data_IF_859120057611
#
_entry.id   IF_859120057611
#
_cell.length_a   1.000
_cell.length_b   1.000
_cell.length_c   1.000
_cell.angle_alpha   90.00
_cell.angle_beta   90.00
_cell.angle_gamma   90.00
#
_symmetry.space_group_name_H-M   'P 1'
#
loop_
_entity.id
_entity.type
_entity.pdbx_description
1 polymer ?
#
# COMPACT_ATOMS: atom_id res chain seq x y z
N UNK A 1 -18.30 17.23 -13.34
CA UNK A 1 -16.56 16.66 -12.74
C UNK A 1 -17.04 15.73 -11.56
N UNK A 2 -18.17 16.19 -10.80
CA UNK A 2 -18.31 15.26 -9.47
C UNK A 2 -18.76 14.05 -9.74
N UNK A 3 -19.56 13.61 -10.71
CA UNK A 3 -20.37 12.35 -10.97
C UNK A 3 -19.64 11.30 -11.88
N UNK A 4 -18.91 11.53 -12.29
CA UNK A 4 -17.39 11.13 -12.65
C UNK A 4 -16.53 10.45 -11.32
N UNK A 5 -15.74 11.28 -10.51
CA UNK A 5 -15.27 10.96 -9.22
C UNK A 5 -16.43 10.17 -8.80
N UNK A 6 -17.34 10.20 -8.46
CA UNK A 6 -18.60 9.17 -7.26
C UNK A 6 -18.64 7.71 -8.22
N UNK A 7 -19.00 7.93 -9.27
CA UNK A 7 -18.90 6.75 -10.03
C UNK A 7 -17.55 5.69 -10.08
N UNK A 8 -16.26 6.28 -9.86
CA UNK A 8 -15.42 5.66 -10.17
C UNK A 8 -15.16 5.06 -8.45
N UNK A 9 -15.27 5.92 -7.65
CA UNK A 9 -15.47 5.19 -6.62
C UNK A 9 -16.34 4.27 -6.09
N UNK A 10 -17.26 4.29 -6.38
CA UNK A 10 -18.71 3.74 -6.21
C UNK A 10 -18.52 2.16 -6.41
N UNK A 11 -17.64 2.49 -8.12
CA UNK A 11 -17.30 1.18 -9.20
C UNK A 11 -16.14 0.45 -8.27
N UNK A 12 -15.62 0.93 -8.02
CA UNK A 12 -13.81 0.29 -7.06
C UNK A 12 -14.89 -0.14 -6.02
N UNK A 13 -15.59 0.49 -5.18
CA UNK A 13 -16.33 -0.69 -3.74
C UNK A 13 -16.78 -1.59 -4.02
N UNK A 14 -17.87 -1.35 -5.45
CA UNK A 14 -18.83 -2.26 -5.66
C UNK A 14 -18.43 -3.40 -6.42
N UNK A 15 -16.51 -3.38 -7.36
CA UNK A 15 -16.22 -4.69 -7.27
C UNK A 15 -14.88 -5.39 -6.07
N UNK A 16 -14.99 -4.49 -5.08
CA UNK A 16 -14.24 -5.14 -3.87
C UNK A 16 -14.81 -5.71 -2.84
N UNK A 17 -16.68 -5.79 -3.04
CA UNK A 17 -17.40 -6.09 -2.57
C UNK A 17 -17.90 -7.71 -3.20
N UNK A 18 -17.90 -7.25 -4.37
CA UNK A 18 -18.01 -8.69 -5.17
C UNK A 18 -17.48 -9.36 -4.67
N UNK A 19 -15.74 -8.83 -4.76
CA UNK A 19 -14.41 -9.91 -4.94
C UNK A 19 -14.65 -10.59 -3.59
N UNK A 20 -15.36 -10.01 -2.39
CA UNK A 20 -15.69 -10.50 -0.98
C UNK A 20 -16.39 -11.48 -0.82
N UNK A 21 -17.50 -11.26 -1.91
CA UNK A 21 -18.74 -12.40 -1.57
C UNK A 21 -18.30 -13.30 -2.46
N UNK A 22 -17.75 -13.30 -3.54
CA UNK A 22 -17.46 -14.36 -4.23
C UNK A 22 -16.56 -15.52 -3.35
N UNK A 23 -15.37 -14.81 -3.17
CA UNK A 23 -14.22 -15.36 -2.16
C UNK A 23 -15.03 -16.44 -1.14
N UNK A 24 -15.67 -15.72 -0.31
CA UNK A 24 -16.64 -16.26 0.40
C UNK A 24 -17.46 -17.30 -0.08
N UNK A 25 -18.32 -16.98 -1.20
CA UNK A 25 -19.26 -18.41 -1.64
C UNK A 25 -18.29 -19.37 -1.88
N UNK A 26 -17.22 -19.47 -2.84
CA UNK A 26 -16.13 -20.51 -3.40
C UNK A 26 -15.78 -21.32 -1.88
N UNK A 27 -15.52 -20.32 -0.81
CA UNK A 27 -14.81 -20.72 0.82
C UNK A 27 -16.14 -21.84 1.48
N UNK A 28 -17.55 -21.38 1.10
CA UNK A 28 -18.61 -22.01 1.46
C UNK A 28 -18.45 -23.38 0.97
N UNK A 29 -18.77 -23.75 0.05
CA UNK A 29 -18.53 -24.24 -0.94
C UNK A 29 -16.97 -25.33 -1.30
N UNK A 30 -16.00 -25.10 -0.91
CA UNK A 30 -14.84 -25.95 -1.15
C UNK A 30 -14.14 -26.24 -0.32
N UNK A 31 -14.51 -25.85 1.30
CA UNK A 31 -13.71 -25.96 2.12
C UNK A 31 -14.71 -26.34 3.54
N UNK A 32 -14.46 -27.39 4.01
CA UNK A 32 -15.15 -27.87 5.14
C UNK A 32 -15.02 -27.38 6.25
N UNK A 33 -14.49 -26.33 6.67
CA UNK A 33 -14.40 -25.22 7.99
C UNK A 33 -15.00 -24.25 7.63
N UNK A 34 -15.68 -24.05 8.90
CA UNK A 34 -16.54 -22.67 9.63
C UNK A 34 -15.49 -21.39 8.69
N UNK A 35 -16.38 -20.86 7.60
CA UNK A 35 -15.69 -19.23 7.13
C UNK A 35 -15.85 -18.21 8.31
N UNK A 36 -14.55 -18.23 8.54
CA UNK A 36 -14.59 -16.70 9.52
C UNK A 36 -14.34 -15.36 8.91
N UNK A 37 -15.28 -14.71 8.96
CA UNK A 37 -15.49 -13.66 8.37
C UNK A 37 -14.02 -12.72 8.49
N UNK A 38 -13.40 -12.43 9.66
CA UNK A 38 -12.42 -11.69 9.56
C UNK A 38 -11.85 -11.26 9.07
N UNK A 39 -10.68 -12.12 8.36
CA UNK A 39 -9.79 -12.13 7.58
C UNK A 39 -10.39 -11.36 5.78
N UNK A 40 -11.47 -11.57 5.78
CA UNK A 40 -11.77 -10.88 4.53
C UNK A 40 -11.62 -8.98 4.56
N UNK A 41 -12.63 -8.65 5.82
CA UNK A 41 -12.38 -7.24 6.46
C UNK A 41 -10.67 -6.78 6.73
N UNK A 42 -9.89 -7.66 7.40
CA UNK A 42 -8.45 -7.51 7.57
C UNK A 42 -7.90 -7.20 6.41
N UNK A 43 -7.98 -8.14 5.39
CA UNK A 43 -7.05 -7.57 4.22
C UNK A 43 -8.03 -6.31 3.40
N UNK A 44 -8.80 -6.43 2.97
CA UNK A 44 -9.47 -5.00 2.53
C UNK A 44 -9.24 -4.03 3.33
N UNK A 45 -8.75 -4.05 4.93
CA UNK A 45 -8.33 -2.72 5.54
C UNK A 45 -6.87 -2.62 5.45
N UNK A 46 -6.31 -4.10 5.01
CA UNK A 46 -4.98 -3.59 5.14
C UNK A 46 -4.35 -3.85 3.60
N UNK A 47 -4.52 -4.97 2.94
CA UNK A 47 -4.04 -4.73 1.60
C UNK A 47 -4.75 -3.94 0.61
N UNK A 48 -5.81 -3.80 -0.07
CA UNK A 48 -6.45 -3.14 -0.26
C UNK A 48 -6.75 -1.57 -0.89
N UNK A 49 -7.11 -0.80 0.85
CA UNK A 49 -6.94 0.31 1.17
C UNK A 49 -5.57 1.06 1.22
N UNK A 50 -4.88 0.54 1.74
CA UNK A 50 -3.49 1.45 1.43
C UNK A 50 -2.75 1.37 -0.14
N UNK A 51 -2.97 -0.06 -0.51
CA UNK A 51 -2.66 0.09 -1.85
C UNK A 51 -3.51 1.35 -3.08
N UNK A 52 -4.60 1.09 -2.75
CA UNK A 52 -5.19 1.87 -3.52
C UNK A 52 -4.70 3.38 -3.10
N UNK A 53 -4.84 3.92 -2.16
CA UNK A 53 -4.64 5.27 -1.68
C UNK A 53 -3.41 5.86 -2.27
N UNK A 54 -2.10 5.20 -2.10
CA UNK A 54 -0.72 5.10 -2.70
C UNK A 54 -1.32 5.37 -4.79
N UNK A 55 -1.51 4.47 -5.20
CA UNK A 55 -1.69 4.07 -6.59
C UNK A 55 -2.61 5.59 -6.84
N UNK A 56 -3.94 5.86 -5.91
CA UNK A 56 -4.49 7.30 -6.58
C UNK A 56 -3.55 8.34 -6.36
N UNK A 57 -3.03 8.20 -5.24
CA UNK A 57 -1.97 9.39 -4.82
C UNK A 57 -1.06 9.81 -5.91
N UNK A 58 0.02 8.52 -5.99
CA UNK A 58 0.83 8.89 -7.20
C UNK A 58 0.36 9.33 -8.22
N UNK A 59 -0.79 8.63 -8.79
CA UNK A 59 -1.70 9.09 -9.96
C UNK A 59 -1.57 10.42 -10.44
N UNK A 60 -2.58 11.05 -9.34
CA UNK A 60 -2.69 12.57 -9.16
C UNK A 60 -1.71 13.15 -9.33
N UNK A 61 -0.09 12.87 -8.55
CA UNK A 61 0.43 13.56 -8.26
C UNK A 61 1.20 13.65 -9.89
N UNK A 62 1.73 12.33 -10.30
CA UNK A 62 2.24 12.26 -11.48
C UNK A 62 1.33 13.43 -12.62
N UNK A 63 0.05 12.99 -12.74
CA UNK A 63 -0.63 13.53 -13.58
C UNK A 63 -0.38 15.17 -13.86
N UNK A 64 -0.54 16.04 -12.42
CA UNK A 64 -0.59 17.50 -12.23
C UNK A 64 1.21 17.82 -12.38
N UNK A 65 1.98 16.52 -12.33
CA UNK A 65 3.25 17.43 -12.49
C UNK A 65 3.61 17.56 -13.48
N UNK A 66 3.54 16.04 -14.43
CA UNK A 66 3.55 16.02 -16.10
C UNK A 66 3.01 17.14 -17.21
N UNK A 67 1.32 17.20 -16.69
CA UNK A 67 0.07 18.33 -17.54
C UNK A 67 0.36 17.45 -19.17
N UNK A 68 1.11 16.49 -19.59
CA UNK A 68 1.12 15.49 -20.56
C UNK A 68 0.78 14.36 -20.44
N UNK A 69 -1.30 14.33 -20.72
CA UNK A 69 -2.04 13.35 -20.23
C UNK A 69 -1.10 11.80 -20.71
N UNK A 70 -0.62 11.50 -22.12
CA UNK A 70 -0.54 10.22 -22.72
C UNK A 70 1.29 9.85 -21.92
N UNK A 71 2.05 10.58 -21.47
CA UNK A 71 3.33 10.33 -20.87
C UNK A 71 2.89 10.23 -19.50
N UNK A 72 1.89 10.99 -18.77
CA UNK A 72 1.49 10.16 -17.35
C UNK A 72 1.18 8.97 -17.30
N UNK A 73 0.39 9.02 -17.95
CA UNK A 73 -0.26 7.32 -18.40
C UNK A 73 0.90 6.41 -18.58
N UNK A 74 1.95 6.57 -19.18
CA UNK A 74 3.17 5.88 -19.62
C UNK A 74 3.80 5.41 -18.29
N UNK A 75 3.81 6.82 -17.63
CA UNK A 75 4.93 6.85 -16.61
C UNK A 75 3.98 5.84 -15.44
N UNK A 76 2.90 5.81 -15.35
CA UNK A 76 2.08 4.95 -14.64
C UNK A 76 2.07 3.83 -14.80
N UNK A 77 1.85 3.49 -16.40
CA UNK A 77 2.17 1.86 -16.75
C UNK A 77 3.27 1.30 -16.61
N UNK A 78 4.80 1.88 -16.83
CA UNK A 78 5.92 1.59 -16.45
C UNK A 78 6.05 1.38 -15.18
N UNK A 79 5.68 2.18 -14.10
CA UNK A 79 5.58 2.19 -12.66
C UNK A 79 4.99 0.88 -12.25
N UNK A 80 3.87 0.38 -12.54
CA UNK A 80 3.30 -0.66 -12.18
C UNK A 80 3.84 -2.29 -12.64
N UNK A 81 4.60 -1.84 -13.97
CA UNK A 81 5.36 -3.15 -14.18
C UNK A 81 6.72 -2.82 -13.71
N UNK A 82 7.48 -2.56 -13.30
CA UNK A 82 8.59 -1.74 -12.49
C UNK A 82 8.38 -2.51 -11.07
N UNK A 83 7.19 -2.06 -10.62
CA UNK A 83 6.88 -2.53 -9.28
C UNK A 83 6.70 -4.07 -9.52
N UNK A 84 5.60 -4.46 -10.12
CA UNK A 84 5.56 -6.26 -9.93
C UNK A 84 6.94 -6.76 -10.57
N UNK A 85 7.55 -6.56 -11.98
CA UNK A 85 8.59 -7.32 -12.04
C UNK A 85 10.23 -7.10 -11.22
N UNK A 86 10.20 -6.03 -10.63
CA UNK A 86 11.42 -5.91 -10.18
C UNK A 86 11.50 -5.33 -8.35
N UNK A 87 10.41 -4.18 -8.42
CA UNK A 87 10.43 -3.95 -6.80
C UNK A 87 9.90 -4.83 -5.70
N UNK A 88 9.07 -6.15 -6.18
CA UNK A 88 8.78 -6.68 -5.26
C UNK A 88 9.25 -7.30 -4.16
N UNK A 89 10.41 -8.01 -5.36
CA UNK A 89 11.98 -8.69 -4.29
C UNK A 89 12.86 -7.62 -3.86
N UNK A 90 12.99 -6.56 -4.47
CA UNK A 90 13.80 -5.69 -4.07
C UNK A 90 14.00 -4.88 -2.33
N UNK A 91 14.60 -4.61 -2.09
CA UNK A 91 14.97 -4.08 -0.34
C UNK A 91 13.60 -4.93 0.27
N UNK A 92 13.95 -6.31 0.32
CA UNK A 92 12.99 -7.41 0.93
C UNK A 92 11.34 -6.73 0.96
N UNK A 93 11.25 -6.30 -0.55
CA UNK A 93 9.56 -6.10 -0.77
C UNK A 93 9.58 -4.76 0.16
N UNK A 94 9.71 -4.02 0.56
CA UNK A 94 9.77 -2.67 1.26
C UNK A 94 8.78 -2.10 0.40
N UNK A 95 9.36 -1.94 -0.89
CA UNK A 95 8.93 -0.79 -1.95
C UNK A 95 7.70 -1.07 -3.02
N UNK A 96 7.13 -2.72 -2.15
CA UNK A 96 6.05 -3.50 -3.16
C UNK A 96 4.91 -3.04 -2.82
N UNK A 97 4.67 -1.65 -3.69
CA UNK A 97 2.60 -1.62 -2.78
C UNK A 97 1.21 -2.37 -3.13
N UNK A 98 2.06 -3.45 -3.90
CA UNK A 98 0.75 -4.93 -3.67
C UNK A 98 0.90 -5.95 -2.57
N UNK A 99 2.20 -5.78 -2.12
CA UNK A 99 2.70 -6.56 -0.89
C UNK A 99 2.64 -8.14 -0.98
N UNK A 100 3.16 -8.24 -2.23
CA UNK A 100 3.08 -9.71 -2.79
C UNK A 100 4.10 -10.67 -2.15
N UNK A 101 5.19 -9.96 -1.83
CA UNK A 101 6.56 -11.13 -1.67
C UNK A 101 6.32 -10.46 0.24
N UNK A 102 5.26 -9.93 0.55
CA UNK A 102 5.19 -10.27 1.80
C UNK A 102 4.73 -11.02 2.57
N UNK A 103 5.04 -11.68 3.53
CA UNK A 103 4.20 -12.89 4.12
C UNK A 103 3.10 -12.16 4.98
N UNK A 104 2.13 -12.36 4.63
CA UNK A 104 0.90 -12.52 5.50
C UNK A 104 -0.27 -13.08 5.28
N UNK A 105 0.31 -14.85 6.03
CA UNK A 105 -0.56 -15.46 6.23
C UNK A 105 -1.53 -15.68 7.65
N UNK A 106 -2.60 -15.54 7.23
CA UNK A 106 -3.30 -16.18 8.56
C UNK A 106 -2.97 -17.61 9.31
N UNK A 107 -2.62 -17.89 10.44
CA UNK A 107 -2.39 -19.34 10.52
C UNK A 107 -3.84 -19.82 11.34
N UNK A 108 -4.92 -20.58 10.75
CA UNK A 108 -6.06 -21.20 11.24
C UNK A 108 -5.48 -21.98 12.71
N UNK A 109 -4.15 -23.01 12.56
CA UNK A 109 -3.96 -23.24 14.07
C UNK A 109 -3.72 -22.23 15.18
N UNK A 110 -3.32 -20.83 14.96
CA UNK A 110 -2.82 -20.07 15.99
C UNK A 110 -3.64 -19.61 16.33
N UNK A 111 -4.67 -19.05 15.44
CA UNK A 111 -5.60 -17.94 15.07
C UNK A 111 -5.20 -16.14 15.18
N UNK A 112 -3.76 -16.39 14.73
CA UNK A 112 -3.04 -15.55 14.93
C UNK A 112 -2.09 -14.91 13.16
N UNK A 113 -1.71 -13.80 12.78
CA UNK A 113 -1.50 -13.35 11.76
C UNK A 113 0.26 -13.34 12.09
N UNK A 114 1.06 -14.47 11.10
CA UNK A 114 2.20 -14.64 11.00
C UNK A 114 3.12 -13.31 10.52
N UNK A 115 4.42 -12.58 10.68
CA UNK A 115 4.68 -11.68 10.18
C UNK A 115 3.39 -10.28 10.49
N UNK A 116 2.64 -10.35 11.22
CA UNK A 116 1.69 -8.55 11.29
C UNK A 116 2.27 -7.49 11.36
N UNK A 117 3.24 -7.93 12.14
CA UNK A 117 3.96 -6.40 12.35
C UNK A 117 4.94 -5.91 11.11
N UNK A 118 5.51 -6.40 10.40
CA UNK A 118 6.10 -5.95 9.45
C UNK A 118 5.23 -5.80 8.05
N UNK A 119 4.04 -6.76 7.98
CA UNK A 119 3.33 -6.22 7.35
C UNK A 119 2.69 -5.58 7.19
N UNK A 120 2.05 -4.92 8.83
CA UNK A 120 0.95 -3.68 9.31
C UNK A 120 1.68 -2.33 9.16
N UNK A 121 2.95 -2.24 9.35
CA UNK A 121 3.84 -1.39 8.82
C UNK A 121 4.15 -1.05 7.65
N UNK A 122 4.45 -1.68 7.20
CA UNK A 122 4.73 -1.34 5.47
C UNK A 122 3.18 -0.94 4.91
N UNK A 123 2.22 -1.19 5.17
CA UNK A 123 0.85 -0.84 5.04
C UNK A 123 0.82 0.62 5.45
N UNK A 124 0.66 0.81 6.55
CA UNK A 124 1.04 2.09 6.82
C UNK A 124 1.81 3.10 6.46
N UNK A 125 2.69 2.66 6.11
CA UNK A 125 3.99 3.56 5.15
C UNK A 125 3.47 3.78 3.72
N UNK A 126 2.77 3.09 2.78
CA UNK A 126 2.35 3.46 1.33
C UNK A 126 1.08 3.94 1.64
N UNK A 127 -0.25 4.30 2.98
CA UNK A 127 -1.40 4.74 3.29
C UNK A 127 -1.25 6.15 3.06
N UNK A 128 0.39 6.09 4.75
CA UNK A 128 0.77 7.87 4.69
C UNK A 128 1.56 7.90 3.25
N UNK A 129 2.60 7.73 2.28
CA UNK A 129 3.01 7.85 0.70
C UNK A 129 1.41 8.57 0.01
N UNK A 130 0.58 7.82 0.36
CA UNK A 130 -0.48 8.00 -0.70
C UNK A 130 -1.47 9.14 -0.35
N UNK A 131 -1.54 9.27 0.80
CA UNK A 131 -2.07 10.67 1.90
C UNK A 131 -1.35 11.87 1.09
N UNK A 132 -0.05 11.86 1.11
CA UNK A 132 1.13 12.89 0.97
C UNK A 132 1.27 13.12 -0.54
N UNK A 133 0.74 12.14 -1.47
CA UNK A 133 1.08 12.50 -2.89
C UNK A 133 -0.50 13.51 -3.06
N UNK A 134 -1.04 13.02 -2.34
CA UNK A 134 -2.66 13.90 -2.64
C UNK A 134 -2.82 14.96 -2.10
N UNK A 135 -1.75 15.21 -0.84
CA UNK A 135 -2.24 16.51 -0.05
C UNK A 135 -1.10 17.20 -1.45
N UNK A 136 -0.27 17.00 -2.06
CA UNK A 136 0.90 18.01 -2.47
C UNK A 136 0.47 17.81 -3.89
N UNK A 137 -0.25 17.32 -4.45
CA UNK A 137 -1.26 17.24 -6.10
C UNK A 137 -2.32 18.62 -5.86
N UNK A 138 -3.27 18.44 -4.43
CA UNK A 138 -4.14 19.43 -4.11
C UNK A 138 -3.18 20.76 -4.56
N UNK A 139 -2.36 20.88 -3.75
CA UNK A 139 -1.14 22.37 -3.54
C UNK A 139 -1.24 22.78 -5.18
N UNK A 140 -1.02 21.77 -5.67
CA UNK A 140 -0.50 21.91 -7.37
C UNK A 140 -1.53 22.62 -8.06
N UNK A 141 -2.98 22.02 -7.70
CA UNK A 141 -4.35 22.07 -8.77
C UNK A 141 -4.70 23.40 -8.41
N UNK A 142 -4.59 24.37 -9.46
CA UNK A 142 -4.96 25.85 -9.39
C UNK A 142 -6.35 26.32 -9.34
N UNK A 143 -7.55 25.52 -8.73
CA UNK A 143 -8.71 25.41 -8.41
C UNK A 143 -9.02 25.60 -6.65
N UNK A 144 -7.92 25.83 -6.02
CA UNK A 144 -7.98 26.50 -4.72
C UNK A 144 -8.53 27.59 -4.66
N UNK A 145 -9.43 27.99 -3.59
CA UNK A 145 -10.00 29.21 -3.32
C UNK A 145 -8.20 29.92 -2.99
N UNK A 146 -8.26 31.06 -3.17
CA UNK A 146 -6.64 31.91 -3.15
C UNK A 146 -5.96 32.15 -2.19
N UNK A 147 -6.87 31.45 -0.90
CA UNK A 147 -5.98 32.13 0.30
C UNK A 147 -4.24 31.36 0.87
N UNK A 148 -3.68 31.95 0.59
CA UNK A 148 -2.06 31.77 0.34
C UNK A 148 -1.89 31.17 1.84
N UNK A 149 -2.69 31.28 2.66
CA UNK A 149 -2.04 30.33 4.20
C UNK A 149 -2.73 28.86 4.16
N UNK A 150 -3.82 28.77 3.41
CA UNK A 150 -4.33 27.45 3.56
C UNK A 150 -3.46 26.84 2.61
N UNK A 151 -2.91 27.41 1.43
CA UNK A 151 -2.13 26.32 0.78
C UNK A 151 -0.82 26.19 1.17
N UNK A 152 -0.38 26.95 1.72
CA UNK A 152 1.61 26.75 2.55
C UNK A 152 0.98 25.29 3.63
N UNK A 153 -0.16 25.37 4.54
CA UNK A 153 -0.63 24.62 5.50
C UNK A 153 -0.68 23.15 4.72
N UNK A 154 -1.37 23.03 4.03
CA UNK A 154 -1.59 21.85 3.39
C UNK A 154 -0.12 21.08 2.87
N UNK A 155 0.59 22.18 2.02
CA UNK A 155 1.82 21.79 1.88
C UNK A 155 2.78 21.24 2.76
N UNK A 156 2.94 21.86 4.05
CA UNK A 156 3.57 21.30 4.85
C UNK A 156 3.55 20.53 5.63
N UNK A 157 2.13 19.93 5.90
CA UNK A 157 1.25 18.63 6.18
C UNK A 157 1.64 17.96 5.25
N UNK A 158 1.51 18.14 3.61
CA UNK A 158 2.02 16.90 2.62
C UNK A 158 3.69 16.71 3.28
N UNK A 159 4.25 17.30 3.63
CA UNK A 159 5.77 17.17 3.56
C UNK A 159 5.75 16.14 5.00
N UNK A 160 5.18 16.66 5.42
CA UNK A 160 5.10 16.24 7.30
C UNK A 160 4.80 14.62 7.10
N UNK A 161 3.83 14.40 6.11
CA UNK A 161 3.27 13.07 6.55
C UNK A 161 4.08 11.89 5.07
N UNK A 162 4.68 12.60 4.49
CA UNK A 162 6.05 12.36 3.13
C UNK A 162 7.00 11.97 4.02
N UNK A 163 7.43 12.86 5.29
CA UNK A 163 8.83 12.34 5.68
C UNK A 163 8.17 10.96 6.78
N UNK A 164 7.22 11.03 7.46
CA UNK A 164 6.87 10.08 8.27
C UNK A 164 6.37 8.99 7.64
N UNK A 165 5.67 8.59 6.13
CA UNK A 165 5.58 7.61 5.57
C UNK A 165 6.94 7.11 5.04
N UNK A 166 8.21 7.97 4.75
CA UNK A 166 9.45 7.38 4.74
C UNK A 166 10.06 6.44 5.85
N UNK A 167 9.76 7.79 6.77
CA UNK A 167 10.14 7.03 7.93
C UNK A 167 9.95 5.64 8.51
N UNK A 168 8.73 5.56 8.63
CA UNK A 168 7.79 4.24 8.98
C UNK A 168 8.39 3.17 7.84
N UNK A 169 8.02 3.22 6.99
CA UNK A 169 9.09 2.56 5.45
C UNK A 169 10.31 2.36 5.95
N UNK A 170 11.03 2.94 6.31
CA UNK A 170 12.77 2.74 6.62
C UNK A 170 12.74 1.65 8.29
N UNK A 171 11.64 1.79 8.79
CA UNK A 171 11.45 0.94 10.08
C UNK A 171 11.20 -0.77 10.04
N UNK A 172 10.66 -0.57 8.99
CA UNK A 172 10.48 -1.85 8.16
C UNK A 172 11.85 -2.64 7.72
N UNK A 173 12.20 -1.79 6.56
CA UNK A 173 13.73 -2.32 6.17
C UNK A 173 14.69 -2.67 6.88
N UNK A 174 14.97 -1.88 8.19
CA UNK A 174 15.98 -2.28 9.39
C UNK A 174 15.46 -3.46 10.16
N UNK A 175 14.35 -3.11 10.08
CA UNK A 175 13.59 -5.03 10.95
C UNK A 175 14.04 -6.44 10.19
N UNK A 176 14.13 -6.01 9.13
CA UNK A 176 14.35 -7.29 8.12
C UNK A 176 15.76 -7.55 8.10
N UNK A 177 16.54 -6.52 7.67
CA UNK A 177 18.19 -6.53 7.80
C UNK A 177 18.80 -7.22 9.46
N UNK A 178 18.13 -6.88 10.17
CA UNK A 178 18.49 -7.09 11.23
C UNK A 178 17.97 -8.20 12.23
N UNK A 179 16.73 -9.00 11.64
CA UNK A 179 16.74 -10.16 11.33
C UNK A 179 17.72 -11.31 10.60
N UNK A 180 17.64 -10.97 9.33
CA UNK A 180 18.65 -11.53 8.66
C UNK A 180 20.24 -11.64 8.98
N UNK A 181 20.88 -10.75 9.77
CA UNK A 181 22.15 -10.53 10.38
C UNK A 181 21.97 -12.27 11.61
N UNK A 182 20.84 -12.17 12.82
CA UNK A 182 20.87 -12.79 13.22
C UNK A 182 20.73 -13.92 12.52
N UNK A 183 20.32 -14.23 11.60
CA UNK A 183 19.76 -15.63 10.89
C UNK A 183 21.21 -16.25 10.67
N UNK A 184 22.07 -15.32 10.23
CA UNK A 184 23.69 -15.47 9.32
C UNK A 184 24.47 -15.79 10.87
N UNK A 185 24.39 -15.15 11.71
CA UNK A 185 25.07 -15.60 12.87
C UNK A 185 24.97 -16.92 13.53
N UNK A 186 23.49 -17.39 13.70
CA UNK A 186 23.01 -18.53 13.74
C UNK A 186 23.54 -19.76 13.09
N UNK A 187 23.57 -19.74 11.69
CA UNK A 187 24.12 -20.55 10.46
C UNK A 187 25.38 -20.34 10.65
N UNK A 188 26.40 -19.45 11.06
CA UNK A 188 27.76 -19.84 11.43
C UNK A 188 28.28 -20.28 12.51
N UNK A 189 27.03 -20.43 13.54
CA UNK A 189 27.45 -20.74 15.10
C UNK A 189 27.39 -22.67 14.56
N UNK A 190 26.18 -22.93 13.24
CA UNK A 190 25.65 -24.35 13.58
C UNK A 190 27.07 -24.77 12.06
N UNK A 191 27.82 -23.57 11.68
CA UNK A 191 28.82 -24.17 10.86
C UNK A 191 29.81 -24.97 11.76
N UNK A 192 30.59 -23.75 12.94
CA UNK A 192 31.77 -24.28 13.23
C UNK A 192 31.66 -25.22 14.28
N UNK A 193 30.27 -26.40 14.63
CA UNK A 193 30.44 -27.28 15.21
C UNK A 193 30.32 -28.52 14.15
#
# INVERSE_FOLDING_TARGET
GDVYKRQVVGSFVVLNVLVIVITWGVHQFSMQSSPVFFPYVFYFMTLTLPSLLFLVGITLWITVTIKIWPVALLCLIGYIFFNVFVLTDYLYGSLDYLAISIPNVFSDATGKHVGLFPYVTQRIAFAMLGIAFMLLSVVRLKRLPNNPGNRRWIQWMGVIVLITGIWVGGTYYFHFEKDRQKRQEFVKLYMEY
#
